data_IF_257974755699
#
_entry.id   IF_257974755699
#
_cell.length_a   1.000
_cell.length_b   1.000
_cell.length_c   1.000
_cell.angle_alpha   90.00
_cell.angle_beta   90.00
_cell.angle_gamma   90.00
#
_symmetry.space_group_name_H-M   'P 1'
#
loop_
_entity.id
_entity.type
_entity.pdbx_description
1 polymer ?
#
# COMPACT_ATOMS: atom_id res chain seq x y z
N UNK A 1 -26.27 -57.45 40.11
CA UNK A 1 -26.65 -56.51 38.60
C UNK A 1 -25.85 -54.88 39.50
N UNK A 2 -25.05 -55.27 40.11
CA UNK A 2 -24.31 -53.75 40.01
C UNK A 2 -22.74 -53.39 39.68
N UNK A 3 -21.94 -54.60 39.05
CA UNK A 3 -20.64 -54.38 39.56
C UNK A 3 -20.64 -54.16 37.49
N UNK A 4 -21.50 -54.47 36.98
CA UNK A 4 -21.39 -54.08 35.09
C UNK A 4 -21.73 -52.84 34.75
N UNK A 5 -22.42 -51.80 35.41
CA UNK A 5 -22.73 -50.44 35.73
C UNK A 5 -21.73 -49.29 35.89
N UNK A 6 -21.27 -49.83 37.14
CA UNK A 6 -19.43 -49.14 37.39
C UNK A 6 -18.84 -49.41 36.48
N UNK A 7 -18.70 -50.41 35.80
CA UNK A 7 -16.97 -50.46 34.78
C UNK A 7 -17.85 -49.77 33.39
N UNK A 8 -18.99 -49.62 33.07
CA UNK A 8 -19.51 -48.96 31.69
C UNK A 8 -19.69 -47.18 32.04
N UNK A 9 -19.98 -46.65 33.24
CA UNK A 9 -19.68 -45.47 33.19
C UNK A 9 -18.19 -45.19 33.51
N UNK A 10 -17.26 -45.54 34.06
CA UNK A 10 -15.49 -45.68 34.35
C UNK A 10 -15.32 -45.50 32.51
N UNK A 11 -15.59 -46.50 31.93
CA UNK A 11 -15.08 -46.45 30.63
C UNK A 11 -15.49 -45.88 29.40
N UNK A 12 -16.86 -44.86 30.01
CA UNK A 12 -17.98 -43.78 29.29
C UNK A 12 -17.06 -42.61 29.75
N UNK A 13 -16.62 -42.55 30.71
CA UNK A 13 -16.00 -41.12 31.56
C UNK A 13 -14.56 -40.90 31.20
N UNK A 14 -14.06 -42.23 31.15
CA UNK A 14 -12.36 -42.09 30.64
C UNK A 14 -12.20 -41.92 29.16
N UNK A 15 -13.34 -42.30 27.90
CA UNK A 15 -13.45 -41.94 26.81
C UNK A 15 -13.50 -40.46 26.48
N UNK A 16 -14.70 -39.77 27.06
CA UNK A 16 -15.02 -38.22 27.51
C UNK A 16 -13.28 -37.57 27.84
N UNK A 17 -13.27 -38.51 28.72
CA UNK A 17 -12.04 -36.99 29.15
C UNK A 17 -10.99 -37.23 28.33
N UNK A 18 -10.39 -38.44 27.86
CA UNK A 18 -9.60 -38.27 26.61
C UNK A 18 -9.92 -37.85 25.35
N UNK A 19 -11.01 -37.54 24.67
CA UNK A 19 -11.19 -37.19 23.91
C UNK A 19 -11.73 -35.51 24.36
N UNK A 20 -12.24 -35.07 25.35
CA UNK A 20 -11.58 -33.27 25.97
C UNK A 20 -10.21 -32.54 25.78
N UNK A 21 -9.58 -33.76 26.16
CA UNK A 21 -7.97 -33.89 26.36
C UNK A 21 -6.88 -33.24 24.67
N UNK A 22 -7.57 -34.13 24.12
CA UNK A 22 -7.26 -34.39 22.77
C UNK A 22 -7.52 -33.25 22.19
N UNK A 23 -8.77 -32.40 21.69
CA UNK A 23 -9.27 -31.27 20.98
C UNK A 23 -9.01 -29.79 22.11
N UNK A 24 -8.34 -30.13 23.22
CA UNK A 24 -7.88 -28.80 23.73
C UNK A 24 -6.51 -28.85 23.35
N UNK A 25 -5.69 -30.01 23.40
CA UNK A 25 -3.83 -29.40 22.76
C UNK A 25 -4.25 -29.23 21.58
N UNK A 26 -5.05 -29.85 20.46
CA UNK A 26 -5.15 -29.34 19.23
C UNK A 26 -5.27 -27.77 19.01
N UNK A 27 -6.20 -27.19 19.89
CA UNK A 27 -6.36 -25.58 19.80
C UNK A 27 -5.57 -24.88 20.57
N UNK A 28 -4.98 -25.38 21.73
CA UNK A 28 -3.40 -24.44 22.12
C UNK A 28 -2.48 -24.44 21.17
N UNK A 29 -2.28 -25.56 20.55
CA UNK A 29 -1.15 -25.67 19.26
C UNK A 29 -1.38 -24.45 18.47
N UNK A 30 -2.80 -24.71 17.79
CA UNK A 30 -2.85 -23.54 16.51
C UNK A 30 -3.13 -22.16 16.71
N UNK A 31 -3.30 -22.22 18.02
CA UNK A 31 -3.52 -20.42 19.15
C UNK A 31 -2.22 -19.77 18.99
N UNK A 32 -1.03 -21.01 19.35
CA UNK A 32 0.25 -20.43 19.50
C UNK A 32 1.05 -20.24 18.22
N UNK A 33 0.84 -21.07 17.10
CA UNK A 33 0.84 -20.90 15.46
C UNK A 33 0.27 -19.59 15.15
N UNK A 34 -0.97 -18.82 15.23
CA UNK A 34 -1.35 -17.75 14.82
C UNK A 34 -0.43 -16.94 15.36
N UNK A 35 -0.77 -16.65 16.85
CA UNK A 35 0.31 -15.58 17.46
C UNK A 35 1.62 -15.29 16.72
N UNK A 36 2.52 -16.74 16.67
CA UNK A 36 4.05 -16.47 16.11
C UNK A 36 3.70 -15.95 14.31
N UNK A 37 2.81 -16.11 14.01
CA UNK A 37 2.29 -15.80 12.66
C UNK A 37 2.04 -14.52 12.43
N UNK A 38 1.52 -13.96 13.16
CA UNK A 38 0.81 -12.62 13.52
C UNK A 38 2.14 -11.56 14.05
N UNK A 39 3.26 -11.90 15.08
CA UNK A 39 3.73 -11.44 15.47
C UNK A 39 5.04 -11.36 14.21
N UNK A 40 5.08 -12.28 12.99
CA UNK A 40 6.13 -12.39 12.38
C UNK A 40 5.65 -11.30 11.09
N UNK A 41 4.60 -11.33 11.40
CA UNK A 41 3.81 -10.33 10.16
C UNK A 41 3.93 -8.87 10.22
N UNK A 42 3.49 -8.89 11.52
CA UNK A 42 3.96 -6.90 12.43
C UNK A 42 5.52 -7.08 11.89
N UNK A 43 6.36 -7.42 12.38
CA UNK A 43 7.55 -7.11 12.19
C UNK A 43 8.44 -7.67 11.68
N UNK A 44 8.34 -8.54 10.79
CA UNK A 44 9.05 -9.24 9.87
C UNK A 44 8.77 -8.43 8.55
N UNK A 45 6.99 -8.00 8.26
CA UNK A 45 6.51 -7.00 7.42
C UNK A 45 6.14 -6.43 7.32
N UNK A 46 5.12 -5.87 7.87
CA UNK A 46 4.25 -4.69 7.90
C UNK A 46 5.54 -3.76 8.37
N UNK A 47 6.21 -3.56 9.53
CA UNK A 47 6.56 -2.23 10.08
C UNK A 47 7.59 -2.17 8.81
N UNK A 48 8.63 -2.94 8.69
CA UNK A 48 9.71 -3.01 7.57
C UNK A 48 9.57 -2.41 6.15
N UNK A 49 7.88 -3.16 5.60
CA UNK A 49 7.60 -2.20 4.18
C UNK A 49 6.98 -1.12 4.48
N UNK A 50 6.55 -0.41 5.78
CA UNK A 50 6.37 1.32 5.52
C UNK A 50 7.75 2.20 6.09
N UNK A 51 8.25 1.45 6.50
CA UNK A 51 9.12 1.95 6.98
C UNK A 51 10.43 2.37 5.57
N UNK A 52 10.56 1.11 4.66
CA UNK A 52 10.79 1.31 3.41
C UNK A 52 10.35 2.45 2.73
N UNK A 53 8.98 2.38 2.72
CA UNK A 53 8.09 3.22 1.58
C UNK A 53 8.47 4.53 1.89
N UNK A 54 8.38 4.83 3.24
CA UNK A 54 8.87 6.21 4.29
C UNK A 54 9.87 6.85 3.82
N UNK A 55 10.91 5.90 3.72
CA UNK A 55 12.69 5.96 3.56
C UNK A 55 12.43 6.47 1.95
N UNK A 56 11.94 5.41 1.40
CA UNK A 56 11.75 5.95 -0.09
C UNK A 56 11.34 7.48 -0.71
N UNK A 57 10.17 7.78 0.14
CA UNK A 57 9.52 8.98 -0.37
C UNK A 57 10.08 10.04 -0.09
N UNK A 58 11.37 9.92 1.24
CA UNK A 58 12.08 11.09 1.66
C UNK A 58 13.03 10.93 0.37
N UNK A 59 13.67 10.24 -0.23
CA UNK A 59 14.65 10.34 -1.41
C UNK A 59 14.16 10.99 -2.56
N UNK A 60 13.00 10.57 -2.94
CA UNK A 60 12.33 10.99 -3.72
C UNK A 60 11.80 12.88 -3.62
N UNK A 61 11.26 13.31 -2.03
CA UNK A 61 11.20 14.73 -1.72
C UNK A 61 12.63 14.90 -2.24
N UNK A 62 14.00 14.67 -1.62
CA UNK A 62 15.18 15.24 -2.01
C UNK A 62 15.34 15.09 -3.51
N UNK A 63 15.44 14.60 -4.02
CA UNK A 63 15.81 14.30 -5.55
C UNK A 63 14.75 15.25 -6.49
N UNK A 64 14.17 15.11 -6.28
CA UNK A 64 12.42 16.44 -6.82
C UNK A 64 12.87 17.65 -6.33
N UNK A 65 13.34 17.82 -5.39
CA UNK A 65 13.78 19.48 -4.60
C UNK A 65 15.14 19.67 -5.40
N UNK A 66 16.43 18.83 -5.76
CA UNK A 66 17.55 18.83 -6.31
C UNK A 66 16.80 19.53 -7.79
N UNK A 67 15.65 18.74 -8.33
CA UNK A 67 15.67 18.73 -9.63
C UNK A 67 15.23 19.72 -10.02
N UNK A 68 14.00 20.47 -9.43
CA UNK A 68 13.61 21.95 -9.15
C UNK A 68 14.93 23.03 -9.31
N UNK A 69 16.21 22.96 -8.27
CA UNK A 69 16.98 23.88 -8.48
C UNK A 69 18.08 23.46 -9.65
N UNK A 70 18.03 22.10 -9.43
CA UNK A 70 19.52 22.26 -11.01
C UNK A 70 18.57 21.39 -11.96
N UNK A 71 17.98 21.94 -12.92
CA UNK A 71 17.03 21.91 -13.88
C UNK A 71 18.13 21.20 -15.07
N UNK A 72 18.37 19.98 -15.04
CA UNK A 72 19.47 19.57 -15.90
C UNK A 72 18.86 17.78 -15.98
N UNK A 73 19.76 17.19 -17.37
CA UNK A 73 18.96 15.63 -17.76
C UNK A 73 20.09 14.73 -16.12
N UNK A 74 21.32 14.92 -15.74
CA UNK A 74 21.15 14.32 -14.44
C UNK A 74 20.07 14.27 -13.13
N UNK A 75 20.30 15.48 -12.89
CA UNK A 75 18.92 15.96 -11.96
C UNK A 75 17.93 14.88 -12.02
N UNK A 76 17.10 14.66 -13.40
CA UNK A 76 16.25 14.45 -13.75
C UNK A 76 16.15 12.88 -13.51
N UNK A 77 17.24 12.36 -13.88
CA UNK A 77 17.39 10.95 -13.83
C UNK A 77 17.57 10.44 -12.65
N UNK A 78 18.14 11.15 -12.11
CA UNK A 78 18.24 11.21 -10.42
C UNK A 78 17.18 10.90 -9.44
N UNK A 79 15.86 12.21 -9.86
CA UNK A 79 14.51 11.89 -9.52
C UNK A 79 13.68 10.94 -9.86
N UNK A 80 13.60 10.49 -11.09
CA UNK A 80 12.87 8.90 -11.85
C UNK A 80 13.81 7.98 -10.85
N UNK A 81 14.73 7.95 -11.31
CA UNK A 81 15.52 6.17 -10.59
C UNK A 81 15.12 6.38 -9.07
N UNK A 82 14.69 7.49 -7.90
CA UNK A 82 14.07 7.65 -6.90
C UNK A 82 13.05 7.24 -6.96
N UNK A 83 11.96 7.78 -7.84
CA UNK A 83 10.67 7.51 -8.44
C UNK A 83 10.02 5.53 -8.75
N UNK A 84 11.06 5.24 -9.37
CA UNK A 84 11.20 3.84 -9.47
C UNK A 84 11.05 3.23 -7.96
N UNK A 85 12.22 3.33 -7.21
CA UNK A 85 12.39 2.66 -5.89
C UNK A 85 11.46 3.05 -5.01
N UNK A 86 10.77 4.29 -4.94
CA UNK A 86 9.64 4.44 -4.63
C UNK A 86 8.68 3.61 -4.74
N UNK A 87 8.13 3.31 -6.29
CA UNK A 87 6.86 2.43 -6.72
C UNK A 87 7.57 1.19 -6.09
N UNK A 88 8.66 0.56 -6.44
CA UNK A 88 8.79 -0.73 -5.58
C UNK A 88 8.69 -1.01 -4.27
N UNK A 89 9.08 0.12 -3.64
CA UNK A 89 8.50 -0.06 -2.03
C UNK A 89 7.14 -0.10 -1.60
N UNK A 90 6.55 0.86 -2.38
CA UNK A 90 4.98 0.53 -2.54
C UNK A 90 4.67 -0.77 -3.16
N UNK A 91 4.86 -1.28 -3.59
CA UNK A 91 4.19 -2.16 -4.74
C UNK A 91 4.62 -3.57 -3.55
N UNK A 92 5.39 -3.97 -2.45
CA UNK A 92 5.69 -4.50 -1.56
C UNK A 92 4.92 -4.15 -0.55
N UNK A 93 4.36 -2.63 -0.38
CA UNK A 93 3.75 -2.43 1.01
C UNK A 93 1.66 -2.65 0.49
N UNK A 94 1.82 -2.65 -1.14
CA UNK A 94 0.40 -2.56 -1.29
C UNK A 94 -0.71 -4.15 -1.64
N UNK A 95 0.38 -4.88 -0.69
CA UNK A 95 -0.04 -6.18 -0.10
C UNK A 95 -0.82 -5.87 0.71
N UNK A 96 -0.51 -4.98 1.89
CA UNK A 96 -1.49 -4.71 3.26
C UNK A 96 -2.36 -3.50 2.50
N UNK A 97 -4.11 -4.24 2.72
CA UNK A 97 -4.95 -3.87 2.14
C UNK A 97 -5.75 -3.44 3.03
N UNK A 98 -5.31 -3.20 4.34
CA UNK A 98 -6.44 -2.80 5.45
C UNK A 98 -5.53 -2.50 6.68
N UNK A 99 -6.12 -2.51 7.68
CA UNK A 99 -5.55 -1.03 9.21
C UNK A 99 -5.08 0.35 8.69
N UNK A 100 -4.04 1.12 9.32
CA UNK A 100 -3.78 2.44 9.05
C UNK A 100 -3.92 2.70 7.30
N UNK A 101 -3.22 2.37 6.52
CA UNK A 101 -3.58 2.61 4.96
C UNK A 101 -4.93 2.82 4.00
N UNK A 102 -5.80 2.22 4.91
CA UNK A 102 -7.24 2.60 4.47
C UNK A 102 -7.62 3.55 5.00
N UNK A 103 -7.27 4.20 6.13
CA UNK A 103 -7.93 5.45 6.58
C UNK A 103 -7.85 6.58 5.93
N UNK A 104 -9.29 7.18 5.64
CA UNK A 104 -9.39 9.04 5.29
C UNK A 104 -8.47 8.64 3.70
N UNK A 105 -8.78 7.05 3.16
CA UNK A 105 -8.38 6.93 1.85
C UNK A 105 -6.94 6.98 1.37
N UNK A 106 -6.44 6.77 2.35
CA UNK A 106 -4.24 6.84 1.97
C UNK A 106 -3.90 5.74 1.26
N UNK A 107 -4.44 4.33 1.27
CA UNK A 107 -4.55 3.85 0.26
C UNK A 107 -5.05 4.56 -1.23
N UNK A 108 -5.66 4.94 -1.64
CA UNK A 108 -6.14 5.50 -3.18
C UNK A 108 -5.35 7.34 -3.41
N UNK A 109 -4.91 7.94 -2.42
CA UNK A 109 -4.32 9.22 -2.03
C UNK A 109 -2.79 8.54 -2.54
N UNK A 110 -1.87 7.29 -2.04
CA UNK A 110 -1.06 6.96 -2.80
C UNK A 110 -1.46 6.48 -4.17
N UNK A 111 -2.10 5.51 -4.34
CA UNK A 111 -2.01 4.88 -5.90
C UNK A 111 -3.80 4.81 -5.99
N UNK A 112 -4.17 5.54 -7.29
CA UNK A 112 -5.27 6.09 -7.75
C UNK A 112 -5.12 4.94 -8.74
N UNK A 113 -5.44 3.84 -8.65
CA UNK A 113 -5.47 3.14 -9.86
C UNK A 113 -6.32 1.91 -9.28
N UNK A 114 -7.25 1.09 -11.02
CA UNK A 114 -7.01 1.55 -12.43
C UNK A 114 -7.88 3.16 -12.42
N UNK A 115 -7.23 3.40 -13.71
CA UNK A 115 -7.94 4.32 -14.26
C UNK A 115 -8.44 4.47 -15.65
N UNK A 116 -9.09 3.49 -15.99
CA UNK A 116 -9.40 2.69 -17.51
C UNK A 116 -10.02 3.88 -18.65
N UNK A 117 -10.19 5.12 -17.88
CA UNK A 117 -10.94 6.14 -18.41
C UNK A 117 -10.21 7.45 -18.37
N UNK A 118 -8.92 7.40 -18.26
CA UNK A 118 -7.95 8.46 -17.75
C UNK A 118 -8.30 9.84 -17.23
N UNK A 119 -9.23 9.51 -16.02
CA UNK A 119 -10.09 10.33 -15.27
C UNK A 119 -9.03 11.38 -14.43
N UNK A 120 -8.36 10.71 -13.57
CA UNK A 120 -7.23 10.95 -12.70
C UNK A 120 -5.61 11.91 -13.79
N UNK A 121 -5.95 11.32 -14.37
CA UNK A 121 -4.65 11.41 -15.59
C UNK A 121 -5.15 13.51 -16.24
N UNK A 122 -5.87 12.95 -16.25
CA UNK A 122 -6.98 14.76 -17.13
C UNK A 122 -7.06 15.42 -16.05
N UNK A 123 -7.26 15.09 -14.54
CA UNK A 123 -7.33 16.42 -13.48
C UNK A 123 -5.86 16.34 -13.28
N UNK A 124 -4.83 15.86 -13.24
CA UNK A 124 -3.83 16.07 -13.34
C UNK A 124 -3.15 16.75 -14.29
N UNK A 125 -3.67 16.61 -15.57
CA UNK A 125 -3.07 17.79 -16.55
C UNK A 125 -3.87 19.38 -16.60
N UNK A 126 -4.89 18.90 -16.25
CA UNK A 126 -5.73 19.96 -15.88
C UNK A 126 -5.17 21.32 -14.83
N UNK A 127 -4.84 20.60 -13.41
CA UNK A 127 -4.25 21.26 -12.75
C UNK A 127 -2.56 21.94 -12.64
N UNK A 128 -1.93 20.97 -13.60
CA UNK A 128 -0.97 20.94 -14.25
C UNK A 128 -0.99 22.63 -15.11
N UNK A 129 -1.69 22.38 -16.08
CA UNK A 129 -2.23 23.40 -16.63
C UNK A 129 -2.42 25.09 -16.10
N UNK A 130 -3.26 25.14 -14.98
CA UNK A 130 -3.84 26.23 -13.92
C UNK A 130 -2.63 26.18 -13.45
N UNK A 131 -1.63 25.71 -13.24
CA UNK A 131 -0.45 26.28 -12.24
C UNK A 131 0.18 26.86 -13.25
N UNK A 132 0.47 26.36 -15.01
CA UNK A 132 1.43 27.00 -15.60
C UNK A 132 0.74 28.39 -15.59
N UNK A 133 -0.38 28.75 -15.98
CA UNK A 133 -1.30 30.25 -15.77
C UNK A 133 -0.80 31.07 -15.07
N UNK A 134 -0.86 30.53 -13.83
CA UNK A 134 -1.12 31.33 -12.52
C UNK A 134 0.50 31.27 -11.75
N UNK A 135 1.34 32.50 -12.04
CA UNK A 135 2.20 32.58 -11.76
C UNK A 135 2.86 32.86 -9.91
N UNK A 136 1.93 32.63 -9.26
CA UNK A 136 1.66 32.49 -7.89
C UNK A 136 1.61 30.61 -6.93
N UNK A 137 2.48 30.62 -7.22
CA UNK A 137 2.80 29.03 -6.51
C UNK A 137 2.49 29.33 -4.56
N UNK A 138 1.77 29.38 -4.33
CA UNK A 138 1.34 28.49 -2.84
C UNK A 138 1.44 27.11 -2.65
N UNK A 139 2.06 26.88 -1.81
CA UNK A 139 2.19 25.52 -0.86
C UNK A 139 1.20 25.14 -1.52
N UNK A 140 0.76 23.91 -2.67
CA UNK A 140 -0.16 22.30 -2.71
C UNK A 140 -0.13 21.89 -1.27
N UNK A 141 -1.88 22.18 -0.77
CA UNK A 141 -2.33 21.74 -0.01
C UNK A 141 -2.74 20.26 -0.72
N UNK A 142 -3.13 19.38 -0.37
CA UNK A 142 -4.02 18.31 -0.68
C UNK A 142 -5.00 18.10 0.01
N UNK A 143 -4.63 18.68 0.85
CA UNK A 143 -6.19 18.64 2.09
C UNK A 143 -7.65 18.47 1.34
N UNK A 144 -8.47 17.72 1.37
CA UNK A 144 -9.94 17.81 0.84
C UNK A 144 -10.05 17.83 -0.84
N UNK A 145 -8.71 17.39 -1.52
CA UNK A 145 -8.67 17.39 -2.82
C UNK A 145 -8.67 16.02 -3.20
N UNK A 146 -9.06 15.75 -4.52
CA UNK A 146 -9.25 14.65 -5.39
C UNK A 146 -7.97 13.41 -5.60
N UNK A 147 -8.16 12.32 -5.01
CA UNK A 147 -6.89 11.32 -4.59
C UNK A 147 -7.07 11.03 -6.07
N UNK A 148 -7.23 11.59 -7.27
CA UNK A 148 -6.68 10.77 -8.47
C UNK A 148 -5.64 12.42 -8.78
N UNK A 149 -5.49 13.67 -8.04
CA UNK A 149 -4.80 14.60 -8.44
C UNK A 149 -3.06 14.32 -7.62
N UNK A 150 -3.23 13.36 -7.32
CA UNK A 150 -2.05 13.16 -6.31
C UNK A 150 -1.47 12.08 -5.78
N UNK A 151 -0.74 11.60 -5.32
CA UNK A 151 0.06 9.79 -5.29
C UNK A 151 1.03 9.33 -6.83
N UNK A 152 1.24 8.24 -6.50
CA UNK A 152 2.48 7.81 -7.62
C UNK A 152 1.97 7.94 -9.31
N UNK A 153 0.60 7.72 -9.54
CA UNK A 153 -0.03 7.98 -11.15
C UNK A 153 0.45 9.36 -11.13
N UNK A 154 0.00 10.30 -10.32
CA UNK A 154 0.33 11.48 -10.64
C UNK A 154 1.62 11.97 -10.90
N UNK A 155 2.62 11.36 -10.07
CA UNK A 155 4.09 11.86 -9.79
C UNK A 155 4.54 11.25 -11.31
N UNK A 156 4.60 10.24 -11.43
CA UNK A 156 4.84 9.53 -12.85
C UNK A 156 4.50 10.23 -13.49
N UNK A 157 3.26 10.98 -13.91
CA UNK A 157 3.13 11.60 -15.25
C UNK A 157 4.14 13.04 -15.37
N UNK A 158 4.22 13.60 -14.06
CA UNK A 158 5.48 14.98 -14.27
C UNK A 158 6.68 14.50 -14.26
N UNK A 159 7.18 13.20 -13.90
CA UNK A 159 8.64 13.16 -14.10
C UNK A 159 8.57 12.18 -15.47
N UNK A 160 7.86 11.07 -16.30
CA UNK A 160 7.61 10.63 -17.68
C UNK A 160 7.02 10.95 -18.49
N UNK A 161 6.18 11.32 -18.08
CA UNK A 161 4.69 11.99 -19.37
C UNK A 161 5.22 12.93 -19.76
N UNK A 162 4.15 13.27 -20.82
CA UNK A 162 4.58 14.14 -22.01
C UNK A 162 4.61 15.56 -21.79
N UNK A 163 5.60 15.80 -21.87
CA UNK A 163 6.17 17.76 -21.53
C UNK A 163 7.06 17.82 -20.41
N UNK A 164 8.20 15.88 -20.09
CA UNK A 164 8.48 16.41 -18.85
C UNK A 164 10.05 16.90 -18.89
N UNK A 165 10.35 16.56 -20.41
CA UNK A 165 11.77 17.31 -21.14
C UNK A 165 11.50 18.88 -20.84
N UNK A 166 10.69 19.58 -20.48
CA UNK A 166 10.79 20.73 -19.66
C UNK A 166 11.69 20.92 -18.48
N UNK A 167 11.45 19.65 -17.60
CA UNK A 167 11.98 19.67 -16.52
C UNK A 167 13.54 19.94 -16.37
N UNK A 168 14.30 19.81 -17.55
CA UNK A 168 15.67 20.11 -17.87
C UNK A 168 16.25 21.41 -18.60
N UNK A 169 14.67 22.36 -18.59
CA UNK A 169 15.02 23.92 -18.82
C UNK A 169 14.35 24.45 -17.98
N UNK A 170 15.30 25.34 -17.07
CA UNK A 170 15.20 26.84 -16.14
C UNK A 170 13.69 27.36 -16.19
N UNK A 171 13.30 27.88 -17.73
CA UNK A 171 12.60 29.11 -17.42
C UNK A 171 11.12 28.35 -17.68
N UNK A 172 10.74 27.08 -18.01
CA UNK A 172 9.53 26.49 -18.52
C UNK A 172 9.05 25.16 -17.60
N UNK A 173 10.21 25.11 -16.28
CA UNK A 173 10.06 23.91 -15.04
C UNK A 173 9.00 24.02 -13.74
N UNK A 174 8.94 25.52 -13.89
CA UNK A 174 7.95 25.94 -12.93
C UNK A 174 7.18 24.63 -11.70
N UNK A 175 6.06 25.42 -12.86
CA UNK A 175 5.02 24.90 -12.54
C UNK A 175 5.13 23.20 -12.17
N UNK A 176 5.68 22.83 -13.25
CA UNK A 176 6.09 20.99 -13.12
C UNK A 176 6.38 20.12 -12.01
N UNK A 177 7.49 21.28 -11.97
CA UNK A 177 8.28 20.99 -10.48
C UNK A 177 7.87 20.64 -9.07
N UNK A 178 7.10 22.31 -8.70
CA UNK A 178 6.54 22.50 -7.83
C UNK A 178 5.36 21.65 -7.17
N UNK A 179 4.48 21.32 -8.71
CA UNK A 179 3.74 19.98 -8.57
C UNK A 179 4.38 18.37 -7.99
N UNK A 180 5.62 18.18 -8.60
CA UNK A 180 5.78 17.16 -8.54
C UNK A 180 6.61 17.12 -7.08
N UNK A 181 7.08 18.39 -6.66
CA UNK A 181 7.36 18.50 -5.41
C UNK A 181 6.17 18.42 -4.25
N UNK A 182 5.15 19.09 -4.52
CA UNK A 182 4.09 18.82 -3.71
C UNK A 182 3.07 17.80 -3.54
N UNK A 183 3.30 16.93 -4.43
CA UNK A 183 3.13 15.56 -4.34
C UNK A 183 4.39 14.37 -3.64
N UNK A 184 5.38 14.80 -3.44
CA UNK A 184 6.56 14.12 -3.06
C UNK A 184 6.19 14.31 -1.89
N UNK A 185 6.19 15.41 -1.03
CA UNK A 185 5.72 16.22 0.08
C UNK A 185 4.90 14.91 0.63
N UNK A 186 3.49 15.19 -0.21
CA UNK A 186 2.72 14.39 0.20
C UNK A 186 2.54 13.04 0.60
N UNK A 187 2.95 12.14 -0.20
CA UNK A 187 3.56 11.07 -0.06
C UNK A 187 4.06 10.60 0.91
N UNK A 188 4.97 11.22 1.19
CA UNK A 188 6.50 11.17 2.35
C UNK A 188 5.42 11.35 3.48
N UNK A 189 4.34 12.52 3.57
CA UNK A 189 3.52 12.41 5.15
C UNK A 189 2.34 11.47 5.04
N UNK A 190 2.04 10.90 3.87
CA UNK A 190 1.14 9.89 4.45
C UNK A 190 1.49 8.24 4.31
N UNK A 191 3.04 8.43 4.04
CA UNK A 191 3.88 6.93 4.37
C UNK A 191 4.34 7.44 6.18
N UNK A 192 5.04 8.62 6.47
CA UNK A 192 4.88 8.68 8.05
C UNK A 192 3.72 8.61 8.72
N UNK A 193 2.21 8.83 8.31
CA UNK A 193 1.38 8.87 9.37
C UNK A 193 0.90 7.45 9.33
N UNK A 194 1.07 6.67 7.80
CA UNK A 194 0.68 5.29 8.71
C UNK A 194 1.28 4.64 9.21
N UNK A 195 2.77 4.15 9.07
CA UNK A 195 4.31 4.01 10.10
C UNK A 195 3.75 4.36 11.40
N UNK A 196 3.56 5.78 11.46
CA UNK A 196 3.10 6.07 13.25
C UNK A 196 1.92 5.49 13.61
N UNK A 197 0.90 5.10 12.59
CA UNK A 197 -0.69 4.60 12.83
C UNK A 197 -0.24 3.33 13.51
N UNK A 198 0.76 2.09 12.94
CA UNK A 198 1.26 1.46 13.12
C UNK A 198 2.04 0.63 14.29
N UNK A 199 2.76 2.22 14.60
CA UNK A 199 3.83 1.79 15.77
C UNK A 199 3.68 1.81 16.81
N UNK A 200 2.61 2.89 17.06
CA UNK A 200 2.54 4.04 18.08
C UNK A 200 2.02 3.00 19.50
N UNK A 201 2.01 3.54 20.80
CA UNK A 201 1.54 2.69 22.15
C UNK A 201 0.28 1.90 21.57
N UNK A 202 -0.80 2.91 20.82
CA UNK A 202 -1.77 2.26 21.11
C UNK A 202 -2.06 1.79 19.81
N UNK A 203 -1.10 1.77 18.72
CA UNK A 203 -1.55 1.42 16.87
C UNK A 203 -1.62 0.29 16.72
N UNK A 204 -1.86 0.30 15.34
CA UNK A 204 -2.71 -1.06 14.63
C UNK A 204 -2.24 -2.28 15.10
N UNK A 205 -0.59 -2.44 15.62
CA UNK A 205 -0.61 -3.42 15.88
C UNK A 205 -0.78 -4.18 17.12
N UNK A 206 -1.15 -3.59 18.39
CA UNK A 206 -1.99 -3.79 19.68
C UNK A 206 -2.90 -4.28 19.07
N UNK A 207 -3.97 -4.36 17.98
CA UNK A 207 -5.39 -4.59 17.94
C UNK A 207 -4.87 -5.97 17.22
N UNK A 208 -3.70 -6.18 16.50
CA UNK A 208 -3.52 -7.76 16.18
C UNK A 208 -2.95 -8.45 16.90
N UNK A 209 -2.56 -7.93 17.53
CA UNK A 209 -2.26 -8.72 18.69
C UNK A 209 -2.30 -9.57 20.21
N UNK A 210 -3.62 -8.03 20.46
CA UNK A 210 -4.42 -8.32 21.63
C UNK A 210 -5.76 -8.26 21.38
N UNK A 211 -5.95 -9.37 20.80
CA UNK A 211 -7.48 -9.70 20.49
C UNK A 211 -8.39 -10.00 21.47
N UNK A 212 -9.80 -10.16 21.62
CA UNK A 212 -10.59 -10.32 22.51
C UNK A 212 -12.28 -9.25 22.54
N UNK A 213 -12.79 -9.05 23.51
CA UNK A 213 -13.85 -8.23 23.64
C UNK A 213 -13.42 -7.06 23.44
N UNK A 214 -12.65 -5.78 24.18
CA UNK A 214 -11.88 -5.08 24.54
C UNK A 214 -11.71 -4.61 23.33
N UNK A 215 -11.11 -5.32 21.96
CA UNK A 215 -10.54 -5.23 21.02
C UNK A 215 -11.26 -4.75 19.59
N UNK A 216 -11.15 -3.52 19.07
CA UNK A 216 -12.89 -2.66 18.54
C UNK A 216 -12.50 -3.81 17.08
N UNK A 217 -11.81 -4.11 16.53
CA UNK A 217 -11.26 -4.61 15.36
C UNK A 217 -11.42 -6.24 15.21
N UNK A 218 -10.81 -6.91 16.23
CA UNK A 218 -10.23 -8.35 16.20
C UNK A 218 -11.02 -8.79 17.27
N UNK A 219 -11.62 -10.42 17.04
CA UNK A 219 -12.52 -10.63 18.68
C UNK A 219 -11.34 -12.03 18.57
N UNK A 220 -10.53 -12.65 17.94
CA UNK A 220 -10.04 -13.67 18.13
C UNK A 220 -8.51 -13.73 16.60
N UNK A 221 -7.68 -14.77 17.59
CA UNK A 221 -6.45 -14.27 16.09
C UNK A 221 -7.04 -14.72 14.99
N UNK A 222 -7.83 -15.82 14.91
CA UNK A 222 -8.05 -16.60 13.31
C UNK A 222 -8.96 -15.44 12.83
N UNK A 223 -9.28 -14.26 13.11
CA UNK A 223 -9.98 -13.08 12.33
C UNK A 223 -8.82 -12.54 11.90
N UNK A 224 -7.47 -12.17 12.24
CA UNK A 224 -6.37 -11.60 12.16
C UNK A 224 -5.78 -12.15 10.79
N UNK A 225 -5.81 -13.57 11.08
CA UNK A 225 -4.88 -14.77 10.17
C UNK A 225 -6.03 -14.59 9.06
N UNK A 226 -7.39 -14.78 9.09
CA UNK A 226 -8.30 -14.33 7.76
C UNK A 226 -8.08 -13.00 6.85
N UNK A 227 -7.93 -12.10 7.52
CA UNK A 227 -7.39 -10.36 7.30
C UNK A 227 -5.98 -10.55 6.54
N UNK A 228 -5.47 -11.01 6.85
CA UNK A 228 -3.61 -11.23 6.23
C UNK A 228 -4.25 -12.23 4.85
N UNK A 229 -4.35 -13.33 5.19
CA UNK A 229 -4.65 -14.17 3.93
C UNK A 229 -5.91 -13.44 2.77
N UNK A 230 -6.81 -13.40 3.66
CA UNK A 230 -8.01 -12.06 2.44
C UNK A 230 -6.89 -11.26 1.67
N UNK A 231 -5.93 -10.43 2.20
CA UNK A 231 -5.35 -8.85 1.96
C UNK A 231 -4.24 -9.65 0.83
N UNK A 232 -3.82 -10.60 1.11
CA UNK A 232 -3.40 -11.39 0.19
C UNK A 232 -3.79 -12.19 -0.96
N UNK A 233 -5.16 -12.57 -1.11
CA UNK A 233 -5.67 -13.29 -2.08
C UNK A 233 -6.49 -11.92 -2.90
N UNK A 234 -6.59 -10.64 -2.40
CA UNK A 234 -7.15 -9.69 -2.93
C UNK A 234 -5.98 -9.13 -4.28
N UNK A 235 -4.65 -8.89 -3.28
CA UNK A 235 -3.92 -8.26 -4.17
C UNK A 235 -3.19 -9.24 -5.45
N UNK A 236 -3.33 -10.51 -5.58
CA UNK A 236 -2.95 -11.91 -6.53
C UNK A 236 -4.55 -11.46 -7.20
N UNK A 237 -5.57 -11.33 -6.88
CA UNK A 237 -6.64 -11.11 -8.26
C UNK A 237 -6.53 -9.44 -8.39
N UNK A 238 -6.23 -8.70 -8.01
CA UNK A 238 -5.77 -7.35 -9.18
C UNK A 238 -5.07 -7.57 -9.59
N UNK A 239 -3.56 -8.32 -8.81
CA UNK A 239 -2.47 -8.42 -10.04
C UNK A 239 -2.82 -9.09 -11.62
N UNK A 240 -3.99 -10.13 -11.56
CA UNK A 240 -3.94 -11.02 -12.35
C UNK A 240 -5.41 -10.05 -13.68
N UNK A 241 -6.60 -9.67 -12.14
CA UNK A 241 -7.49 -9.12 -13.04
C UNK A 241 -7.36 -7.37 -13.33
N UNK A 242 -7.15 -6.79 -13.04
CA UNK A 242 -6.52 -5.64 -13.24
C UNK A 242 -5.28 -5.10 -13.95
N UNK A 243 -4.28 -5.51 -13.68
CA UNK A 243 -2.72 -5.38 -14.04
C UNK A 243 -2.61 -6.03 -15.38
N UNK A 244 -2.90 -7.37 -15.30
CA UNK A 244 -1.99 -8.28 -16.54
C UNK A 244 -3.45 -8.53 -17.42
N UNK A 245 -4.44 -8.83 -17.27
CA UNK A 245 -5.72 -9.14 -17.71
C UNK A 245 -6.13 -7.97 -18.69
N UNK A 246 -6.30 -6.92 -17.71
CA UNK A 246 -7.08 -5.15 -18.41
C UNK A 246 -5.75 -4.92 -19.51
N UNK A 247 -4.36 -5.75 -19.39
CA UNK A 247 -3.54 -4.73 -20.51
C UNK A 247 -3.14 -5.58 -21.75
N UNK A 248 -2.81 -7.06 -20.87
CA UNK A 248 -2.64 -7.96 -22.38
C UNK A 248 -4.02 -8.48 -23.37
N UNK A 249 -5.40 -8.29 -22.44
CA UNK A 249 -6.44 -8.43 -23.54
C UNK A 249 -6.28 -10.34 -23.92
N UNK A 250 -7.34 -10.36 -24.72
CA UNK A 250 -7.33 -11.73 -25.47
C UNK A 250 -6.69 -12.20 -25.79
N UNK A 251 -5.63 -11.18 -27.16
CA UNK A 251 -4.85 -11.70 -27.83
C UNK A 251 -3.72 -9.98 -28.04
N UNK A 252 -2.70 -10.22 -28.55
CA UNK A 252 -1.48 -8.91 -28.87
C UNK A 252 -2.48 -7.79 -29.81
N UNK A 253 -3.42 -8.37 -30.86
CA UNK A 253 -3.78 -7.01 -31.61
C UNK A 253 -4.82 -6.48 -30.79
N UNK A 254 -5.11 -6.79 -29.22
CA UNK A 254 -6.15 -6.52 -28.30
C UNK A 254 -5.66 -5.50 -27.33
N UNK A 255 -4.28 -6.26 -27.22
CA UNK A 255 -3.56 -5.53 -26.11
C UNK A 255 -3.64 -4.03 -25.86
N UNK A 256 -3.86 -3.56 -24.56
CA UNK A 256 -3.51 -2.16 -24.14
C UNK A 256 -2.94 -2.05 -22.98
N UNK A 257 -1.51 -2.08 -23.60
CA UNK A 257 -0.31 -1.66 -23.09
C UNK A 257 0.04 -0.36 -21.60
N UNK A 258 -0.67 0.60 -22.30
CA UNK A 258 -0.93 2.28 -21.61
C UNK A 258 -1.84 2.05 -20.58
N UNK A 259 -2.79 0.95 -20.31
CA UNK A 259 -3.78 0.28 -19.43
C UNK A 259 -2.69 -0.06 -18.02
N UNK A 260 -1.50 -0.52 -18.00
CA UNK A 260 -0.58 -1.11 -17.02
C UNK A 260 -0.32 -0.03 -16.27
N UNK A 261 -0.03 -0.37 -15.23
CA UNK A 261 0.42 0.64 -13.72
C UNK A 261 1.58 0.63 -14.19
N UNK A 262 2.16 1.98 -14.26
CA UNK A 262 3.29 2.63 -14.32
C UNK A 262 4.11 2.55 -15.79
N UNK A 263 3.44 2.33 -17.25
CA UNK A 263 3.70 2.02 -18.12
C UNK A 263 4.71 3.29 -18.87
N UNK A 264 4.59 4.41 -18.04
CA UNK A 264 5.61 5.51 -18.98
C UNK A 264 6.57 5.16 -18.02
N UNK A 265 7.03 4.92 -16.76
CA UNK A 265 8.08 4.44 -16.27
C UNK A 265 8.73 3.18 -16.76
N UNK A 266 8.15 2.44 -17.70
CA UNK A 266 8.35 1.12 -17.91
C UNK A 266 8.74 0.12 -16.07
N UNK A 267 7.53 0.40 -15.30
CA UNK A 267 7.63 -0.27 -14.09
C UNK A 267 5.99 -1.48 -14.51
N UNK A 268 6.29 -1.89 -15.30
CA UNK A 268 5.04 -2.71 -15.63
C UNK A 268 4.85 -4.12 -14.71
N UNK A 269 6.50 -4.45 -14.33
CA UNK A 269 6.51 -6.28 -13.91
C UNK A 269 6.63 -5.88 -12.50
N UNK A 270 6.40 -5.00 -11.86
CA UNK A 270 6.79 -4.59 -10.38
C UNK A 270 5.62 -4.56 -9.59
#
# INVERSE_FOLDING_TARGET
>A
MSWDFKRRCRFVFTILTVLFCFTGIAKSDQEKKFEISIDLFAHEFAIPVYEKLHTASNRVVLSVEYLCKQSNSNALNNAQDAFKALVQSWSHAEVIRFGPVRDQNRFEKIFFWPDPRSRGLKQVQKKLHFLEKNSTFEKLNFDGMSVAIQGLPALEFLLFGEGSEVLISKKSSLARCQYALGISKNLTALSKDILADWISADGFIKSLQNTGENNPVFRNKAEVIQNILKSASEILQLAISSKLQSSLQKSMLKAKPKRAPFWRSNLVIM
#
